data_IF_250491947663
#
_entry.id   IF_250491947663
#
_cell.length_a   1.000
_cell.length_b   1.000
_cell.length_c   1.000
_cell.angle_alpha   90.00
_cell.angle_beta   90.00
_cell.angle_gamma   90.00
#
_symmetry.space_group_name_H-M   'P 1'
#
loop_
_entity.id
_entity.type
_entity.pdbx_description
1 polymer ?
#
# COMPACT_ATOMS: atom_id res chain seq x y z
N UNK A 1 -9.68 -17.80 11.80
CA UNK A 1 -9.85 -16.54 11.34
C UNK A 1 -11.39 -16.48 10.16
N UNK A 2 -11.69 -15.46 9.89
CA UNK A 2 -12.84 -14.79 8.84
C UNK A 2 -11.98 -16.09 7.35
N UNK A 3 -12.93 -16.44 6.68
CA UNK A 3 -12.54 -16.39 4.98
C UNK A 3 -12.66 -15.69 4.37
N UNK A 4 -12.23 -15.36 3.34
CA UNK A 4 -11.46 -13.87 2.10
C UNK A 4 -13.06 -13.63 2.41
N UNK A 5 -13.96 -13.97 1.57
CA UNK A 5 -15.12 -13.63 1.30
C UNK A 5 -16.17 -12.99 2.61
N UNK A 6 -15.74 -13.78 3.81
CA UNK A 6 -16.57 -12.93 5.34
C UNK A 6 -15.22 -11.48 4.87
N UNK A 7 -14.00 -11.51 4.95
CA UNK A 7 -13.33 -10.06 4.74
C UNK A 7 -13.80 -9.16 3.67
N UNK A 8 -13.85 -9.63 2.93
CA UNK A 8 -14.51 -9.07 1.91
C UNK A 8 -16.03 -7.77 2.33
N UNK A 9 -16.63 -9.17 3.12
CA UNK A 9 -17.76 -8.17 3.42
C UNK A 9 -17.50 -7.43 4.82
N UNK A 10 -16.56 -7.52 5.40
CA UNK A 10 -16.42 -6.84 6.73
C UNK A 10 -15.71 -5.48 5.94
N UNK A 11 -15.03 -5.38 4.84
CA UNK A 11 -14.44 -4.25 4.21
C UNK A 11 -15.68 -3.37 3.41
N UNK A 12 -16.74 -4.23 2.94
CA UNK A 12 -17.67 -3.69 2.72
C UNK A 12 -18.74 -2.73 3.67
N UNK A 13 -18.97 -3.17 4.51
CA UNK A 13 -19.35 -3.02 5.67
C UNK A 13 -18.63 -1.31 6.29
N UNK A 14 -17.35 -1.63 6.75
CA UNK A 14 -16.67 -0.70 7.42
C UNK A 14 -16.45 0.97 6.36
N UNK A 15 -16.63 0.42 5.05
CA UNK A 15 -17.22 1.41 3.66
C UNK A 15 -18.18 1.95 3.74
N UNK A 16 -19.01 1.32 4.10
CA UNK A 16 -20.56 1.89 4.08
C UNK A 16 -20.60 2.86 5.27
N UNK A 17 -19.83 2.40 6.64
CA UNK A 17 -19.74 3.13 7.73
C UNK A 17 -18.93 4.62 7.26
N UNK A 18 -17.84 4.41 6.58
CA UNK A 18 -17.07 5.73 6.23
C UNK A 18 -18.00 6.67 5.53
N UNK A 19 -18.79 5.98 4.52
CA UNK A 19 -19.50 6.86 3.67
C UNK A 19 -20.89 7.19 4.66
N UNK A 20 -21.72 6.88 5.12
CA UNK A 20 -22.28 7.34 6.42
C UNK A 20 -21.43 8.40 6.99
N UNK A 21 -20.54 7.96 7.79
CA UNK A 21 -20.10 8.60 8.60
C UNK A 21 -19.72 10.45 7.63
N UNK A 22 -19.11 10.39 6.22
CA UNK A 22 -18.81 11.11 5.65
C UNK A 22 -20.18 12.26 5.26
N UNK A 23 -21.20 11.81 5.03
CA UNK A 23 -22.51 12.78 4.96
C UNK A 23 -22.15 13.34 5.57
N UNK A 24 -22.88 13.16 6.92
CA UNK A 24 -23.25 13.71 8.20
C UNK A 24 -22.20 14.82 9.12
N UNK A 25 -21.50 15.06 8.00
CA UNK A 25 -20.63 16.42 8.47
C UNK A 25 -19.91 15.90 10.17
N UNK A 26 -19.60 15.01 10.79
CA UNK A 26 -19.57 14.46 11.81
C UNK A 26 -18.23 14.49 11.96
N UNK A 27 -17.35 14.77 10.61
CA UNK A 27 -15.82 14.83 10.51
C UNK A 27 -15.11 16.06 10.81
N UNK A 28 -15.93 17.01 10.59
CA UNK A 28 -14.79 17.98 11.34
C UNK A 28 -14.65 17.94 12.36
N UNK A 29 -15.26 17.59 13.46
CA UNK A 29 -15.14 17.27 14.73
C UNK A 29 -14.39 15.83 15.11
N UNK A 30 -14.86 14.90 13.90
CA UNK A 30 -13.35 13.70 14.42
C UNK A 30 -12.09 14.17 14.19
N UNK A 31 -11.48 15.06 12.68
CA UNK A 31 -10.59 15.79 12.68
C UNK A 31 -10.50 16.92 14.01
N UNK A 32 -11.14 17.36 14.24
CA UNK A 32 -10.68 18.74 15.27
C UNK A 32 -10.57 17.72 16.85
N UNK A 33 -11.06 16.19 16.85
CA UNK A 33 -10.69 15.49 18.26
C UNK A 33 -8.83 14.98 18.14
N UNK A 34 -8.28 14.70 17.13
CA UNK A 34 -7.37 14.56 17.11
C UNK A 34 -6.44 15.60 17.15
N UNK A 35 -5.58 15.75 18.34
CA UNK A 35 -4.38 16.57 18.46
C UNK A 35 -3.52 17.02 17.43
N UNK A 36 -2.95 18.01 17.08
CA UNK A 36 -2.38 18.35 16.21
C UNK A 36 -0.93 17.36 15.59
N UNK A 37 -0.36 17.56 17.05
CA UNK A 37 0.66 16.70 17.03
C UNK A 37 0.72 14.61 16.70
N UNK A 38 -0.87 14.55 16.92
CA UNK A 38 -0.39 13.31 16.03
C UNK A 38 -1.09 13.62 14.56
N UNK A 39 -2.00 14.39 13.92
CA UNK A 39 -2.32 14.43 13.20
C UNK A 39 -0.60 14.37 12.28
N UNK A 40 0.60 15.32 12.36
CA UNK A 40 1.76 15.33 11.87
C UNK A 40 2.71 14.36 12.23
N UNK A 41 2.27 13.21 13.18
CA UNK A 41 2.88 12.37 13.32
C UNK A 41 2.57 10.75 12.18
N UNK A 42 0.93 10.77 11.47
CA UNK A 42 0.65 10.38 11.31
C UNK A 42 1.46 9.95 9.72
N UNK A 43 1.71 10.47 9.23
CA UNK A 43 2.74 10.50 7.31
C UNK A 43 3.95 10.35 8.01
N UNK A 44 4.94 10.32 8.98
CA UNK A 44 5.77 9.69 9.44
C UNK A 44 5.55 8.56 9.66
N UNK A 45 4.76 8.20 10.10
CA UNK A 45 4.64 6.92 11.02
C UNK A 45 4.20 6.08 9.98
N UNK A 46 3.40 6.50 8.67
CA UNK A 46 3.01 5.85 7.67
C UNK A 46 4.01 5.22 6.75
N UNK A 47 5.17 6.18 6.82
CA UNK A 47 6.17 6.54 6.11
C UNK A 47 7.33 5.14 6.52
N UNK A 48 7.91 5.48 7.94
CA UNK A 48 8.63 4.46 8.81
C UNK A 48 7.75 2.70 7.79
N UNK A 49 6.35 2.73 8.49
CA UNK A 49 6.00 1.54 8.68
C UNK A 49 5.56 0.85 7.23
N UNK A 50 5.73 1.89 5.73
CA UNK A 50 5.84 1.13 4.59
C UNK A 50 7.47 0.64 4.23
N UNK A 51 8.61 1.56 5.37
CA UNK A 51 9.92 1.45 4.91
C UNK A 51 9.99 0.27 5.73
N UNK A 52 9.52 -0.30 6.47
CA UNK A 52 9.77 -1.59 7.71
C UNK A 52 9.50 -2.82 6.89
N UNK A 53 7.86 -2.61 5.83
CA UNK A 53 7.42 -3.60 5.25
C UNK A 53 8.43 -3.76 3.90
N UNK A 54 9.23 -2.78 3.51
CA UNK A 54 9.63 -2.97 2.41
C UNK A 54 11.20 -3.72 2.81
N UNK A 55 11.69 -3.69 3.76
CA UNK A 55 12.88 -4.53 4.87
C UNK A 55 12.59 -5.84 5.15
N UNK A 56 10.76 -6.03 5.26
CA UNK A 56 10.50 -7.17 4.78
C UNK A 56 10.74 -8.13 3.69
N UNK A 57 10.22 -7.79 2.86
CA UNK A 57 9.95 -7.58 1.82
C UNK A 57 11.10 -7.88 0.78
N UNK A 58 12.52 -7.38 0.92
CA UNK A 58 13.89 -7.27 0.66
C UNK A 58 14.40 -8.64 1.03
N UNK A 59 14.33 -9.00 2.35
CA UNK A 59 14.67 -9.97 3.29
C UNK A 59 15.86 -9.47 3.89
N UNK A 60 16.35 -8.38 4.39
CA UNK A 60 16.94 -7.47 5.11
C UNK A 60 16.33 -7.52 6.68
N UNK A 61 15.05 -7.38 6.61
CA UNK A 61 14.74 -8.07 8.30
C UNK A 61 13.95 -9.23 7.29
N UNK A 62 14.23 -10.22 8.61
CA UNK A 62 13.28 -11.81 8.77
C UNK A 62 12.61 -11.47 9.71
N UNK A 63 12.02 -12.92 9.86
CA UNK A 63 10.89 -13.55 10.82
C UNK A 63 12.07 -13.96 12.15
N UNK A 64 11.73 -13.61 13.56
CA UNK A 64 12.90 -14.33 14.73
C UNK A 64 11.80 -14.84 15.78
N UNK A 65 11.86 -15.97 16.34
CA UNK A 65 10.88 -16.54 17.21
C UNK A 65 11.71 -15.70 18.61
N UNK A 66 12.33 -15.44 18.93
CA UNK A 66 12.82 -14.83 19.91
C UNK A 66 12.78 -13.23 19.89
N UNK A 67 12.60 -12.67 18.50
CA UNK A 67 12.66 -10.94 18.94
C UNK A 67 11.75 -10.62 18.00
N UNK A 68 10.88 -11.83 17.69
CA UNK A 68 9.98 -11.30 17.00
C UNK A 68 10.42 -11.05 15.02
N UNK A 69 11.32 -10.05 15.10
CA UNK A 69 12.59 -9.66 13.61
C UNK A 69 14.10 -9.67 14.40
N UNK A 70 14.83 -9.95 13.63
CA UNK A 70 15.86 -9.50 13.01
C UNK A 70 16.73 -9.39 12.09
N UNK A 71 18.00 -9.57 11.72
CA UNK A 71 18.81 -9.18 10.97
C UNK A 71 18.79 -10.46 9.78
N UNK A 72 18.54 -10.40 8.76
CA UNK A 72 18.52 -11.01 7.99
C UNK A 72 19.81 -11.83 7.22
N UNK A 73 20.44 -12.39 6.44
CA UNK A 73 21.61 -12.90 5.59
C UNK A 73 21.72 -11.29 4.53
N UNK A 74 22.55 -10.71 4.90
CA UNK A 74 22.83 -9.93 4.04
C UNK A 74 23.78 -10.21 2.40
N UNK A 75 24.43 -11.63 2.97
CA UNK A 75 24.74 -12.29 1.74
C UNK A 75 24.39 -13.00 0.68
N UNK A 76 23.28 -12.92 0.85
CA UNK A 76 22.11 -13.69 0.24
C UNK A 76 21.78 -12.98 -1.32
N UNK A 77 21.39 -13.24 -2.07
CA UNK A 77 21.55 -12.64 -3.32
C UNK A 77 20.14 -11.73 -3.56
N UNK A 78 18.53 -12.44 -2.51
CA UNK A 78 17.64 -11.49 -2.57
C UNK A 78 18.42 -10.06 -2.11
N UNK A 79 18.65 -9.82 -0.50
CA UNK A 79 18.61 -8.76 0.38
C UNK A 79 19.92 -7.96 -0.89
N UNK A 80 20.63 -8.29 -1.39
CA UNK A 80 21.73 -7.45 -2.32
C UNK A 80 21.11 -7.15 -3.08
N UNK A 81 20.26 -7.66 -4.01
CA UNK A 81 19.43 -7.03 -4.97
C UNK A 81 18.37 -6.15 -4.65
N UNK A 82 17.76 -6.26 -3.33
CA UNK A 82 17.42 -5.11 -2.64
C UNK A 82 17.82 -3.93 -2.86
N UNK A 83 19.01 -4.08 -1.91
CA UNK A 83 20.23 -3.09 -1.44
C UNK A 83 20.48 -2.03 -2.60
N UNK A 84 21.00 -2.86 -3.50
CA UNK A 84 21.31 -2.06 -4.79
C UNK A 84 20.28 -1.48 -5.28
N UNK A 85 19.08 -2.02 -5.75
CA UNK A 85 17.65 -1.08 -6.41
C UNK A 85 17.78 -0.20 -4.96
N UNK A 86 17.46 0.00 -4.29
CA UNK A 86 17.83 1.35 -2.97
C UNK A 86 18.67 2.42 -3.45
N UNK A 87 20.15 1.55 -3.69
CA UNK A 87 20.95 3.06 -3.75
C UNK A 87 21.40 3.39 -4.74
N UNK A 88 20.82 2.34 -5.87
CA UNK A 88 20.50 3.07 -7.30
C UNK A 88 19.14 4.60 -7.36
N UNK A 89 17.94 3.94 -7.01
CA UNK A 89 16.91 4.51 -6.80
C UNK A 89 17.47 5.71 -6.31
N UNK A 90 17.61 6.10 -5.05
CA UNK A 90 18.73 7.21 -4.29
C UNK A 90 19.40 7.64 -5.24
N UNK A 91 20.05 7.26 -5.87
CA UNK A 91 21.11 8.01 -6.39
C UNK A 91 20.60 8.76 -7.57
N UNK A 92 19.62 8.00 -8.31
CA UNK A 92 19.29 8.78 -9.31
C UNK A 92 18.12 10.02 -8.56
N UNK A 93 17.69 10.11 -7.36
CA UNK A 93 17.03 11.09 -6.86
C UNK A 93 17.53 12.06 -6.68
N UNK A 94 19.19 11.62 -5.84
CA UNK A 94 20.17 12.90 -5.59
C UNK A 94 20.52 13.59 -6.61
N UNK A 95 20.27 12.95 -7.92
CA UNK A 95 20.58 13.74 -9.18
C UNK A 95 19.41 14.62 -10.19
N UNK A 96 18.03 14.20 -8.93
CA UNK A 96 16.61 15.36 -9.40
C UNK A 96 16.27 14.06 -10.45
N UNK A 97 16.76 13.17 -10.78
CA UNK A 97 15.95 12.26 -12.26
C UNK A 97 14.52 12.19 -11.94
N UNK A 98 13.41 12.79 -12.94
CA UNK A 98 12.04 12.70 -13.01
C UNK A 98 11.40 10.96 -13.40
N UNK A 99 10.89 10.49 -12.30
CA UNK A 99 10.74 8.74 -12.37
C UNK A 99 11.70 8.45 -11.60
N UNK A 100 12.87 8.54 -10.98
CA UNK A 100 13.97 7.87 -10.77
C UNK A 100 13.33 6.72 -9.78
N UNK A 101 12.04 6.17 -9.17
CA UNK A 101 11.42 5.58 -8.52
C UNK A 101 10.89 4.41 -9.26
N UNK A 102 10.36 4.93 -10.61
CA UNK A 102 9.83 3.91 -11.48
C UNK A 102 11.09 3.24 -12.42
N UNK A 103 12.30 3.95 -12.82
CA UNK A 103 13.82 3.63 -13.37
C UNK A 103 14.40 2.62 -12.51
N UNK A 104 14.55 3.05 -10.97
CA UNK A 104 15.14 2.30 -10.00
C UNK A 104 14.23 0.72 -9.87
N UNK A 105 12.91 0.65 -10.30
CA UNK A 105 12.19 -0.31 -9.76
C UNK A 105 12.18 -1.00 -11.35
N UNK A 106 12.31 -0.54 -12.71
CA UNK A 106 12.15 -1.71 -13.71
C UNK A 106 13.46 -2.29 -13.78
N UNK A 107 14.84 -1.34 -13.04
CA UNK A 107 16.42 -1.58 -13.10
C UNK A 107 16.46 -2.76 -12.24
N UNK A 108 15.98 -2.77 -10.67
CA UNK A 108 15.85 -3.76 -9.89
C UNK A 108 15.09 -5.39 -10.35
N UNK A 109 13.84 -5.35 -11.26
CA UNK A 109 13.51 -5.94 -11.90
C UNK A 109 14.73 -6.77 -12.81
N UNK A 110 14.97 -5.57 -13.76
CA UNK A 110 15.83 -6.71 -14.96
C UNK A 110 17.10 -6.82 -14.83
N UNK A 111 17.53 -6.30 -13.69
CA UNK A 111 19.01 -6.97 -12.87
C UNK A 111 18.52 -8.40 -11.50
N UNK A 112 17.25 -8.23 -11.48
CA UNK A 112 17.00 -9.68 -10.58
C UNK A 112 16.83 -10.82 -11.57
N UNK A 113 16.10 -10.61 -12.95
CA UNK A 113 16.33 -11.57 -14.16
C UNK A 113 17.54 -12.15 -14.55
N UNK A 114 18.37 -11.00 -14.75
CA UNK A 114 19.83 -10.80 -15.11
C UNK A 114 20.63 -11.95 -14.13
N UNK A 115 20.23 -11.59 -12.68
CA UNK A 115 21.10 -12.93 -11.69
C UNK A 115 20.65 -13.77 -11.44
N UNK A 116 19.43 -14.18 -12.12
CA UNK A 116 18.82 -15.60 -11.51
C UNK A 116 17.68 -15.17 -10.36
N UNK A 117 17.87 -13.68 -9.16
CA UNK A 117 16.85 -14.06 -8.07
C UNK A 117 15.22 -13.95 -8.82
N UNK A 118 14.93 -13.34 -9.91
CA UNK A 118 13.76 -13.30 -10.45
C UNK A 118 13.63 -14.72 -11.39
N UNK A 119 12.77 -15.49 -10.58
CA UNK A 119 12.66 -16.57 -12.17
C UNK A 119 11.87 -15.78 -13.30
N UNK A 120 12.09 -15.73 -14.42
CA UNK A 120 11.32 -15.71 -15.67
C UNK A 120 10.36 -16.40 -15.65
N UNK A 121 8.96 -16.23 -15.22
CA UNK A 121 7.61 -17.01 -15.63
C UNK A 121 6.67 -16.03 -16.37
N UNK A 122 6.51 -16.03 -17.51
CA UNK A 122 5.39 -15.19 -18.06
C UNK A 122 4.05 -16.17 -17.65
N UNK A 123 3.51 -15.83 -16.58
CA UNK A 123 2.04 -16.80 -16.97
C UNK A 123 1.10 -15.75 -17.24
N UNK A 124 0.29 -16.14 -18.28
CA UNK A 124 -0.86 -15.50 -18.47
C UNK A 124 -1.63 -16.22 -17.60
N UNK A 125 -1.86 -15.10 -16.68
CA UNK A 125 -2.87 -14.97 -15.67
C UNK A 125 -4.52 -14.57 -16.11
N UNK A 126 -5.48 -15.37 -16.36
CA UNK A 126 -6.60 -14.64 -17.42
C UNK A 126 -7.53 -14.30 -16.06
N UNK A 127 -7.73 -12.69 -16.82
CA UNK A 127 -8.62 -12.28 -16.38
C UNK A 127 -9.71 -12.69 -16.06
N UNK A 128 -10.08 -12.84 -14.15
CA UNK A 128 -10.84 -13.85 -13.67
C UNK A 128 -12.17 -12.33 -13.08
N UNK A 129 -12.86 -12.23 -12.97
CA UNK A 129 -14.15 -11.56 -12.40
C UNK A 129 -14.73 -12.81 -11.35
N UNK A 130 -14.23 -13.68 -10.74
CA UNK A 130 -14.60 -14.85 -9.93
C UNK A 130 -14.58 -14.26 -8.19
N UNK A 131 -13.71 -12.96 -8.37
CA UNK A 131 -14.07 -12.33 -6.49
C UNK A 131 -15.28 -11.32 -6.47
N UNK A 132 -15.96 -10.91 -7.73
CA UNK A 132 -16.85 -9.97 -7.87
C UNK A 132 -17.95 -10.29 -7.36
N UNK A 133 -18.78 -9.83 -5.93
CA UNK A 133 -19.75 -9.79 -5.64
C UNK A 133 -20.03 -10.86 -4.14
N UNK A 134 -18.60 -11.70 -4.13
CA UNK A 134 -18.54 -12.71 -3.18
C UNK A 134 -18.37 -12.15 -1.72
N UNK A 135 -19.31 -11.40 -1.62
CA UNK A 135 -19.46 -11.17 -0.44
C UNK A 135 -20.00 -12.64 0.47
N UNK A 136 -19.47 -12.75 2.10
CA UNK A 136 -20.38 -13.66 3.01
C UNK A 136 -20.72 -13.05 4.24
N UNK A 137 -22.28 -12.61 3.86
CA UNK A 137 -22.63 -11.90 5.28
C UNK A 137 -22.47 -12.58 6.26
N UNK A 138 -23.36 -13.95 5.95
CA UNK A 138 -23.79 -15.26 6.83
C UNK A 138 -22.43 -15.43 8.09
N UNK A 139 -21.37 -16.08 7.69
CA UNK A 139 -20.20 -15.76 8.72
C UNK A 139 -20.28 -14.36 9.44
N UNK A 140 -20.50 -13.43 8.87
CA UNK A 140 -20.34 -12.51 10.07
C UNK A 140 -21.39 -12.12 11.09
N UNK A 141 -22.59 -13.10 10.63
CA UNK A 141 -24.14 -12.98 11.89
C UNK A 141 -23.40 -14.11 12.65
N UNK A 142 -23.09 -15.28 12.02
CA UNK A 142 -22.49 -16.41 12.89
C UNK A 142 -21.54 -15.58 14.27
N UNK A 143 -20.58 -14.90 13.80
CA UNK A 143 -19.49 -14.86 14.46
C UNK A 143 -19.47 -13.10 15.00
N UNK A 144 -20.72 -12.37 14.62
CA UNK A 144 -21.23 -11.35 14.87
C UNK A 144 -20.14 -10.32 16.05
N UNK A 145 -19.32 -10.80 17.17
CA UNK A 145 -18.74 -10.28 18.31
C UNK A 145 -17.29 -9.87 17.58
N UNK A 146 -16.45 -11.03 16.91
CA UNK A 146 -15.32 -11.16 16.32
C UNK A 146 -15.52 -9.94 14.71
N UNK A 147 -16.46 -9.95 14.42
CA UNK A 147 -17.12 -9.04 13.10
C UNK A 147 -17.04 -7.69 12.82
N UNK A 148 -18.08 -7.47 14.55
CA UNK A 148 -17.81 -5.81 14.90
C UNK A 148 -16.55 -5.40 15.16
N UNK A 149 -15.76 -6.28 16.01
CA UNK A 149 -14.18 -5.92 16.39
C UNK A 149 -13.62 -5.52 14.80
N UNK A 150 -13.10 -6.47 14.27
CA UNK A 150 -12.54 -6.55 12.37
C UNK A 150 -13.41 -5.16 12.14
N UNK A 151 -14.52 -4.93 11.65
CA UNK A 151 -15.39 -3.87 11.23
C UNK A 151 -14.70 -2.28 12.02
N UNK A 152 -15.13 -2.37 13.34
CA UNK A 152 -14.09 -1.30 14.12
C UNK A 152 -13.01 -0.73 13.12
N UNK A 153 -12.24 -2.41 13.62
CA UNK A 153 -10.54 -1.88 12.98
C UNK A 153 -10.37 -1.45 11.43
N UNK A 154 -11.31 -2.14 10.76
CA UNK A 154 -11.08 -1.72 9.56
C UNK A 154 -11.30 -0.49 9.03
N UNK A 155 -12.52 -0.15 9.95
CA UNK A 155 -12.41 1.15 9.58
C UNK A 155 -11.95 2.65 10.22
N UNK A 156 -11.40 2.42 11.63
CA UNK A 156 -10.38 3.44 12.51
C UNK A 156 -9.63 2.97 11.41
N UNK A 157 -8.35 1.70 10.64
CA UNK A 157 -7.28 1.59 9.61
C UNK A 157 -7.33 2.79 8.73
N UNK A 158 -8.62 2.89 7.93
CA UNK A 158 -8.85 3.28 6.83
C UNK A 158 -9.08 4.81 6.71
N UNK A 159 -9.75 5.25 8.27
CA UNK A 159 -9.71 6.62 8.60
C UNK A 159 -8.40 7.20 9.06
N UNK A 160 -7.75 6.18 9.61
CA UNK A 160 -6.38 7.01 10.08
C UNK A 160 -5.40 7.17 8.44
N UNK A 161 -5.41 6.59 7.40
CA UNK A 161 -4.94 6.27 6.42
C UNK A 161 -4.82 7.54 5.67
N UNK A 162 -6.34 7.52 5.20
CA UNK A 162 -6.77 8.40 4.36
C UNK A 162 -6.35 9.87 4.96
N UNK A 163 -6.86 9.97 6.56
CA UNK A 163 -6.40 11.41 6.93
C UNK A 163 -5.26 11.63 6.66
N UNK A 164 -4.18 10.52 6.97
CA UNK A 164 -2.49 11.04 6.91
C UNK A 164 -2.49 11.20 5.67
N UNK A 165 -2.53 10.77 4.42
CA UNK A 165 -2.64 10.56 3.27
C UNK A 165 -2.89 12.00 2.67
N UNK A 166 -4.13 12.36 3.05
CA UNK A 166 -4.92 13.64 2.29
C UNK A 166 -3.98 15.16 3.02
N UNK A 167 -3.66 14.73 4.30
CA UNK A 167 -2.63 15.60 5.52
C UNK A 167 -1.67 15.49 4.67
N UNK A 168 -0.77 14.95 4.39
CA UNK A 168 0.31 14.66 3.75
C UNK A 168 0.40 15.17 2.64
N UNK A 169 -0.03 14.74 1.60
CA UNK A 169 -0.20 15.00 0.27
C UNK A 169 -0.89 16.48 -0.05
N UNK A 170 -2.08 17.01 0.92
CA UNK A 170 -2.32 18.56 0.91
C UNK A 170 -1.27 19.36 1.30
N UNK A 171 -0.76 19.08 2.60
CA UNK A 171 0.93 19.82 2.69
C UNK A 171 1.44 20.14 1.53
N UNK A 172 2.04 19.04 0.53
CA UNK A 172 2.83 19.21 -0.37
C UNK A 172 2.33 19.82 -1.36
N UNK A 173 1.00 19.10 -1.57
CA UNK A 173 0.47 20.95 -2.67
C UNK A 173 0.26 21.69 -2.25
N UNK A 174 0.42 22.01 -1.12
CA UNK A 174 0.23 23.87 -1.14
C UNK A 174 -1.30 24.16 -0.54
N UNK A 175 -2.13 22.75 -0.40
CA UNK A 175 -3.66 23.17 -0.14
C UNK A 175 -4.03 23.25 1.39
N UNK A 176 -3.38 22.99 2.24
CA UNK A 176 -3.75 23.17 3.82
C UNK A 176 -3.85 24.93 4.19
N UNK A 177 -4.02 25.60 4.41
CA UNK A 177 -4.75 27.05 4.30
C UNK A 177 -3.72 27.06 6.07
N UNK A 178 -3.59 28.65 6.19
CA UNK A 178 -3.40 28.94 7.96
C UNK A 178 -4.07 28.20 8.55
N UNK A 179 -5.00 28.28 8.53
CA UNK A 179 -5.82 27.35 9.55
C UNK A 179 -6.01 26.23 10.08
N UNK A 180 -4.98 25.51 9.12
CA UNK A 180 -4.40 23.53 9.08
C UNK A 180 -5.64 22.83 8.40
N UNK A 181 -6.60 23.68 7.78
CA UNK A 181 -7.74 22.75 6.65
C UNK A 181 -7.60 22.93 5.64
N UNK A 182 -7.90 21.11 5.27
CA UNK A 182 -7.80 20.79 3.98
C UNK A 182 -9.17 21.59 3.25
N UNK A 183 -8.89 22.22 1.88
CA UNK A 183 -10.36 22.57 1.47
C UNK A 183 -11.40 21.34 0.99
N UNK A 184 -12.77 21.31 1.26
CA UNK A 184 -13.08 19.89 0.60
C UNK A 184 -12.79 18.88 1.38
N UNK A 185 -12.24 18.91 2.41
CA UNK A 185 -11.87 17.27 2.73
C UNK A 185 -13.01 16.49 2.63
N UNK A 186 -14.00 17.19 3.33
CA UNK A 186 -15.59 16.27 3.06
C UNK A 186 -15.38 15.39 1.41
N UNK A 187 -15.48 16.18 0.47
CA UNK A 187 -15.48 15.42 -1.09
C UNK A 187 -14.05 14.02 -1.21
N UNK A 188 -13.73 14.40 -0.54
CA UNK A 188 -12.08 13.59 -0.72
C UNK A 188 -12.26 11.81 0.09
N UNK A 189 -12.71 12.50 1.05
CA UNK A 189 -13.44 11.29 1.69
C UNK A 189 -14.31 10.46 1.50
N UNK A 190 -15.38 11.42 0.97
CA UNK A 190 -16.87 10.58 0.37
C UNK A 190 -16.05 9.78 -0.90
N UNK A 191 -15.38 10.39 -1.60
CA UNK A 191 -14.94 9.39 -2.92
C UNK A 191 -14.08 8.41 -2.28
N UNK A 192 -13.19 8.35 -1.43
CA UNK A 192 -12.42 7.49 -0.71
C UNK A 192 -13.15 6.15 -0.13
N UNK A 193 -14.05 6.55 0.40
CA UNK A 193 -15.06 6.00 1.12
C UNK A 193 -15.77 5.11 -0.04
N UNK A 194 -16.20 5.20 -1.16
CA UNK A 194 -17.14 5.10 -2.55
C UNK A 194 -16.29 3.97 -2.83
N UNK A 195 -14.75 4.43 -3.07
CA UNK A 195 -13.83 3.59 -3.53
C UNK A 195 -13.57 2.05 -3.07
N UNK A 196 -13.43 2.55 -1.30
CA UNK A 196 -13.88 0.69 -0.70
C UNK A 196 -14.60 0.06 -0.81
N UNK A 197 -16.28 1.16 -0.92
CA UNK A 197 -17.07 -0.22 -1.30
C UNK A 197 -16.82 -0.75 -2.26
N UNK A 198 -16.66 0.19 -3.35
CA UNK A 198 -16.45 -0.22 -4.81
C UNK A 198 -15.89 -0.91 -5.13
N UNK A 199 -14.05 -0.92 -4.84
CA UNK A 199 -13.14 -2.14 -4.47
C UNK A 199 -13.82 -3.46 -3.69
N UNK A 200 -14.18 -3.62 -2.58
CA UNK A 200 -14.84 -4.44 -1.94
C UNK A 200 -15.94 -5.11 -3.05
N UNK A 201 -16.50 -4.77 -3.32
CA UNK A 201 -17.93 -5.21 -4.25
C UNK A 201 -16.71 -6.19 -5.51
N UNK A 202 -15.73 -5.51 -6.30
CA UNK A 202 -14.94 -6.29 -7.23
C UNK A 202 -14.20 -6.98 -6.56
N UNK A 203 -14.00 -7.20 -5.46
CA UNK A 203 -13.45 -8.29 -4.83
C UNK A 203 -11.80 -7.98 -3.77
N UNK A 204 -11.54 -6.77 -3.89
CA UNK A 204 -10.47 -6.24 -3.41
C UNK A 204 -10.67 -5.58 -2.07
N UNK A 205 -9.48 -5.83 -1.12
CA UNK A 205 -9.09 -5.34 -0.31
C UNK A 205 -9.78 -3.90 0.09
N UNK A 206 -9.86 -3.08 1.14
CA UNK A 206 -9.72 -1.40 1.10
C UNK A 206 -9.17 -0.74 -0.16
N UNK A 207 -9.53 0.65 -0.66
CA UNK A 207 -9.04 1.03 -1.66
C UNK A 207 -9.17 2.53 -0.60
N UNK A 208 -7.71 2.83 -0.62
CA UNK A 208 -7.44 4.26 0.13
C UNK A 208 -6.36 4.93 -1.11
N UNK A 209 -6.95 6.18 -0.55
CA UNK A 209 -5.76 7.18 -1.59
C UNK A 209 -4.15 6.96 -1.06
N UNK A 210 -3.51 7.30 -2.07
CA UNK A 210 -2.31 6.63 -1.81
C UNK A 210 -1.21 7.65 -1.71
N UNK A 211 -0.49 8.13 -0.83
CA UNK A 211 0.58 9.13 -0.52
C UNK A 211 1.89 9.17 -1.43
N UNK A 212 1.77 7.75 -2.34
CA UNK A 212 2.58 8.37 -3.69
C UNK A 212 2.55 9.26 -4.61
N UNK A 213 0.89 9.66 -4.36
CA UNK A 213 0.68 10.68 -5.02
C UNK A 213 1.33 11.78 -4.92
N UNK A 214 1.95 11.97 -3.95
CA UNK A 214 2.90 13.06 -3.10
C UNK A 214 4.19 13.49 -4.71
N UNK A 215 4.39 12.33 -5.23
CA UNK A 215 5.51 12.24 -6.08
C UNK A 215 4.70 12.78 -7.26
N UNK A 216 3.83 12.53 -7.54
CA UNK A 216 2.84 13.36 -8.76
C UNK A 216 3.30 15.00 -8.28
N UNK A 217 2.51 15.00 -6.83
CA UNK A 217 2.65 16.32 -6.55
C UNK A 217 3.81 17.21 -6.38
N UNK A 218 5.07 16.69 -6.17
CA UNK A 218 5.99 17.01 -6.47
C UNK A 218 6.52 17.36 -8.04
N UNK A 219 6.19 16.30 -8.92
CA UNK A 219 6.62 16.96 -10.75
C UNK A 219 5.61 17.24 -11.08
N UNK A 220 4.97 18.07 -10.39
CA UNK A 220 3.64 19.24 -10.59
C UNK A 220 2.28 18.98 -11.15
N UNK A 221 2.05 17.87 -10.70
CA UNK A 221 0.57 17.27 -10.85
C UNK A 221 -0.57 18.87 -10.05
N UNK A 222 -1.24 18.99 -10.32
CA UNK A 222 -2.22 20.06 -9.55
C UNK A 222 -3.57 19.88 -9.90
N UNK A 223 -4.20 19.63 -11.28
CA UNK A 223 -5.55 18.84 -11.82
C UNK A 223 -5.81 17.46 -10.96
N UNK A 224 -7.04 17.27 -11.16
CA UNK A 224 -7.65 16.05 -10.80
C UNK A 224 -7.44 15.16 -12.38
N UNK A 225 -7.22 16.20 -13.83
CA UNK A 225 -6.67 15.21 -14.87
C UNK A 225 -5.17 14.57 -14.63
N UNK A 226 -4.73 14.56 -13.74
CA UNK A 226 -3.32 13.76 -13.35
C UNK A 226 -3.96 12.18 -12.70
N UNK A 227 -5.07 12.25 -11.34
CA UNK A 227 -5.99 11.57 -11.28
C UNK A 227 -6.63 10.67 -12.69
N UNK A 228 -7.21 11.18 -12.82
CA UNK A 228 -7.45 10.53 -14.05
C UNK A 228 -6.33 9.40 -15.32
N UNK A 229 -5.63 9.99 -15.56
CA UNK A 229 -4.59 9.49 -16.11
C UNK A 229 -3.86 8.72 -15.42
N UNK A 230 -3.67 8.53 -13.91
CA UNK A 230 -3.33 7.51 -13.49
C UNK A 230 -4.28 6.54 -12.81
N UNK A 231 -6.00 6.48 -13.23
CA UNK A 231 -6.75 5.53 -13.07
C UNK A 231 -6.63 4.92 -14.49
N UNK A 232 -6.28 5.55 -15.73
CA UNK A 232 -6.39 5.25 -17.05
C UNK A 232 -4.65 4.18 -17.01
N UNK A 233 -3.80 4.96 -16.38
CA UNK A 233 -2.82 3.86 -16.23
C UNK A 233 -2.67 2.28 -15.75
N UNK A 234 -3.59 2.26 -14.01
CA UNK A 234 -3.71 1.15 -13.85
C UNK A 234 -5.20 0.61 -14.68
N UNK A 235 -5.65 0.82 -15.73
CA UNK A 235 -6.21 0.34 -16.50
C UNK A 235 -5.66 -0.50 -17.29
N UNK A 236 -4.39 0.19 -18.42
CA UNK A 236 -3.91 -0.29 -19.06
C UNK A 236 -2.65 -1.47 -17.95
N UNK A 237 -2.41 -1.09 -17.04
CA UNK A 237 -1.62 -2.08 -16.32
C UNK A 237 -2.22 -3.43 -16.17
N UNK A 238 -3.50 -3.85 -16.08
CA UNK A 238 -3.86 -4.97 -16.41
C UNK A 238 -3.91 -5.59 -17.48
N UNK A 239 -3.72 -4.89 -18.65
CA UNK A 239 -2.94 -5.30 -19.63
C UNK A 239 -1.61 -5.95 -19.93
N UNK A 240 -0.96 -5.24 -18.64
CA UNK A 240 0.65 -5.55 -18.72
C UNK A 240 0.45 -6.26 -17.15
N UNK A 241 -0.61 -7.11 -16.88
CA UNK A 241 -0.63 -8.27 -15.51
C UNK A 241 1.03 -9.09 -15.72
N UNK A 242 1.08 -9.88 -16.41
CA UNK A 242 2.40 -10.77 -17.00
C UNK A 242 3.74 -10.20 -16.35
N UNK A 243 3.59 -8.92 -17.03
CA UNK A 243 4.95 -8.32 -16.68
C UNK A 243 4.83 -7.91 -15.38
N UNK A 244 3.89 -7.25 -14.70
CA UNK A 244 3.72 -6.75 -13.40
C UNK A 244 4.13 -8.00 -12.33
N UNK A 245 3.79 -9.05 -12.92
CA UNK A 245 3.65 -10.34 -12.02
C UNK A 245 5.23 -10.63 -11.70
N UNK A 246 6.16 -10.65 -12.60
CA UNK A 246 7.87 -10.40 -12.28
C UNK A 246 7.62 -9.90 -11.53
N UNK A 247 7.42 -8.53 -11.22
CA UNK A 247 7.97 -7.47 -10.16
C UNK A 247 7.35 -7.63 -8.94
N UNK A 248 5.86 -8.56 -8.65
CA UNK A 248 5.36 -8.99 -7.44
C UNK A 248 5.34 -10.70 -7.19
N UNK A 249 7.03 -10.99 -7.85
CA UNK A 249 6.85 -12.57 -7.89
C UNK A 249 7.41 -12.59 -6.16
N UNK A 250 7.27 -13.61 -5.22
CA UNK A 250 7.38 -14.30 -4.18
C UNK A 250 8.53 -15.17 -4.52
N UNK A 251 9.48 -14.92 -3.75
CA UNK A 251 10.60 -15.58 -3.24
C UNK A 251 10.61 -16.26 -1.87
N UNK A 252 9.82 -15.57 -1.11
CA UNK A 252 9.61 -15.93 0.67
C UNK A 252 9.93 -17.32 0.85
N UNK A 253 9.31 -18.30 0.28
CA UNK A 253 9.32 -19.53 0.29
C UNK A 253 10.20 -20.49 0.23
N UNK A 254 11.30 -20.08 -1.16
CA UNK A 254 12.56 -20.71 -1.26
C UNK A 254 13.57 -19.79 -0.57
N UNK A 255 13.70 -18.80 -0.35
CA UNK A 255 14.68 -18.36 0.87
C UNK A 255 14.37 -18.63 2.22
N UNK A 256 13.16 -18.54 2.93
CA UNK A 256 13.19 -18.71 4.40
C UNK A 256 13.64 -20.54 4.37
N UNK A 257 13.38 -21.08 3.30
CA UNK A 257 13.65 -23.14 3.42
C UNK A 257 15.18 -22.79 3.41
N UNK A 258 15.99 -21.82 2.73
CA UNK A 258 17.21 -21.88 2.67
C UNK A 258 17.79 -21.41 3.85
N UNK A 259 17.24 -20.47 4.59
CA UNK A 259 17.17 -20.02 6.48
C UNK A 259 17.67 -21.04 7.02
N UNK A 260 16.55 -22.58 7.03
CA UNK A 260 16.55 -23.36 7.80
C UNK A 260 15.23 -22.99 8.65
N UNK A 261 14.27 -21.92 8.22
CA UNK A 261 12.80 -21.73 8.80
C UNK A 261 11.36 -22.07 7.72
N UNK A 262 11.47 -23.13 8.44
CA UNK A 262 9.91 -23.52 7.91
C UNK A 262 8.80 -23.23 8.42
N UNK A 263 7.25 -23.39 7.32
CA UNK A 263 6.41 -22.58 7.98
C UNK A 263 6.38 -20.87 7.49
N UNK A 264 7.43 -20.50 7.24
CA UNK A 264 6.81 -18.86 7.35
C UNK A 264 6.41 -18.70 5.74
N UNK A 265 5.39 -17.90 6.31
CA UNK A 265 4.63 -17.56 5.10
C UNK A 265 4.20 -15.95 5.06
N UNK A 266 6.09 -15.63 5.16
CA UNK A 266 6.22 -14.31 4.61
C UNK A 266 6.27 -13.94 3.37
N UNK A 267 6.22 -13.23 2.15
CA UNK A 267 5.74 -12.47 1.48
C UNK A 267 7.40 -11.74 1.21
N UNK A 268 8.27 -12.37 0.31
CA UNK A 268 9.26 -11.38 -0.15
C UNK A 268 9.50 -11.17 -1.40
N UNK A 269 9.25 -9.86 -1.97
CA UNK A 269 9.48 -9.47 -3.31
C UNK A 269 10.71 -8.01 -3.22
N UNK A 270 11.64 -8.60 -3.73
CA UNK A 270 12.97 -7.95 -3.87
C UNK A 270 12.86 -7.07 -4.69
N UNK A 271 11.81 -6.98 -5.92
CA UNK A 271 12.28 -6.06 -6.80
C UNK A 271 10.98 -4.91 -6.42
N UNK A 272 10.18 -4.64 -5.53
CA UNK A 272 9.18 -4.12 -5.42
C UNK A 272 9.56 -3.45 -4.33
N UNK A 273 10.19 -4.37 -3.42
CA UNK A 273 10.83 -3.44 -2.00
C UNK A 273 11.58 -2.13 -2.10
N UNK A 274 12.71 -2.01 -2.91
CA UNK A 274 13.35 -0.88 -3.33
C UNK A 274 12.35 0.54 -3.00
N UNK A 275 11.62 0.47 -4.10
CA UNK A 275 10.48 1.62 -3.94
C UNK A 275 9.79 1.96 -2.76
N UNK A 276 9.13 1.04 -1.86
CA UNK A 276 8.43 0.93 -0.83
C UNK A 276 9.80 1.42 0.04
N UNK A 277 11.11 1.06 -0.23
CA UNK A 277 11.83 1.53 1.60
C UNK A 277 11.94 3.05 0.88
N UNK A 278 12.42 3.07 0.26
CA UNK A 278 12.62 5.01 -0.76
C UNK A 278 11.71 5.67 -0.91
N UNK A 279 10.14 5.18 -0.87
CA UNK A 279 9.19 5.68 -0.38
C UNK A 279 8.62 6.30 0.99
N UNK A 280 8.79 5.27 1.38
CA UNK A 280 8.62 5.26 2.73
C UNK A 280 9.63 6.47 3.64
N UNK A 281 11.01 6.20 3.45
CA UNK A 281 11.58 7.25 3.93
C UNK A 281 11.58 9.28 3.27
N UNK A 282 10.79 8.86 2.37
CA UNK A 282 10.71 10.57 1.94
C UNK A 282 9.41 11.22 2.50
N UNK A 283 8.73 10.37 3.15
CA UNK A 283 7.09 10.61 4.13
C UNK A 283 7.52 11.66 5.55
#
# INVERSE_FOLDING_TARGET
>A
GFSWQAGLAIVFISGVLFVFISLFRTREKILEVFPECLKNAIGPAIGLFISFVGLQWSGIVVLSSSTMVKLGDLHHAAPLLALAGVLFTAALMARGFRGAILVGLLATIVAGLATGVLPFHLERTPLSLATVGRLNFGELIERWQDALVAILLFFFLDLFDTVGTLVGVGTQAGYIKEDGKLPRAERAFFSDALATCTGALLGTSTVTSYIESATGVAAGARTGLAAVVTAACFVAAIALAPVVAIAGTNIGPAYYAALGIEGAHVGMYPAVAPALIVVGFLM
#
